data_IF_350737045708
#
_entry.id   IF_350737045708
#
_cell.length_a   1.000
_cell.length_b   1.000
_cell.length_c   1.000
_cell.angle_alpha   90.00
_cell.angle_beta   90.00
_cell.angle_gamma   90.00
#
_symmetry.space_group_name_H-M   'P 1'
#
loop_
_entity.id
_entity.type
_entity.pdbx_description
1 polymer ?
#
# COMPACT_ATOMS: atom_id res chain seq x y z
N UNK A 1 -11.30 11.74 20.16
CA UNK A 1 -11.21 10.95 19.40
C UNK A 1 -9.98 10.07 19.16
N UNK A 2 -9.42 10.48 18.46
CA UNK A 2 -8.15 9.39 17.93
C UNK A 2 -7.85 9.18 18.67
N UNK A 3 -6.81 9.57 19.55
CA UNK A 3 -6.49 9.22 20.77
C UNK A 3 -6.74 7.53 21.77
N UNK A 4 -7.95 7.69 21.93
CA UNK A 4 -9.04 6.44 22.72
C UNK A 4 -8.50 5.51 21.94
N UNK A 5 -8.99 5.78 20.09
CA UNK A 5 -8.69 4.65 19.11
C UNK A 5 -6.94 4.32 19.28
N UNK A 6 -6.42 4.75 19.28
CA UNK A 6 -4.62 4.74 19.02
C UNK A 6 -4.92 3.75 20.40
N UNK A 7 -5.18 4.18 21.37
CA UNK A 7 -5.08 3.39 22.66
C UNK A 7 -4.90 2.10 22.52
N UNK A 8 -6.35 2.25 22.20
CA UNK A 8 -6.96 0.99 22.28
C UNK A 8 -6.16 -0.05 21.10
N UNK A 9 -6.05 0.32 19.74
CA UNK A 9 -5.15 -0.47 19.24
C UNK A 9 -3.56 -1.02 19.40
N UNK A 10 -3.08 -0.38 20.07
CA UNK A 10 -2.06 -0.70 20.66
C UNK A 10 -2.21 -1.67 22.07
N UNK A 11 -3.24 -1.52 22.65
CA UNK A 11 -3.36 -2.43 23.91
C UNK A 11 -4.06 -3.84 22.97
N UNK A 12 -4.60 -3.78 22.12
CA UNK A 12 -5.47 -5.03 20.66
C UNK A 12 -3.72 -5.39 20.42
N UNK A 13 -2.55 -4.85 19.91
CA UNK A 13 -1.17 -5.32 19.28
C UNK A 13 -1.15 -5.77 20.67
N UNK A 14 -0.43 -5.50 21.68
CA UNK A 14 0.26 -6.06 22.60
C UNK A 14 -0.21 -7.62 23.37
N UNK A 15 -1.34 -7.48 23.22
CA UNK A 15 -2.36 -8.72 23.29
C UNK A 15 -1.75 -10.00 22.61
N UNK A 16 -2.32 -9.31 20.75
CA UNK A 16 -1.66 -10.05 19.99
C UNK A 16 -0.33 -10.48 20.07
N UNK A 17 0.89 -10.18 20.31
CA UNK A 17 1.80 -10.17 20.69
C UNK A 17 2.05 -10.86 21.32
N UNK A 18 1.64 -10.72 22.87
CA UNK A 18 1.89 -12.11 24.37
C UNK A 18 0.98 -13.35 23.37
N UNK A 19 -0.09 -13.10 22.42
CA UNK A 19 -0.68 -14.93 22.24
C UNK A 19 -0.49 -15.48 20.75
N UNK A 20 0.48 -14.41 20.06
CA UNK A 20 0.64 -15.07 18.64
C UNK A 20 2.16 -15.21 18.47
N UNK A 21 2.87 -14.48 19.59
CA UNK A 21 4.29 -13.94 19.07
C UNK A 21 4.42 -12.80 17.92
N UNK A 22 3.36 -12.52 17.19
CA UNK A 22 3.39 -11.82 16.38
C UNK A 22 3.36 -9.99 16.57
N UNK A 23 4.43 -9.57 16.02
CA UNK A 23 4.29 -7.93 16.94
C UNK A 23 4.01 -7.12 15.46
N UNK A 24 2.54 -6.86 15.45
CA UNK A 24 1.94 -6.30 14.21
C UNK A 24 1.97 -5.08 14.47
N UNK A 25 2.24 -4.30 15.50
CA UNK A 25 2.32 -2.88 16.04
C UNK A 25 3.42 -1.88 15.47
N UNK A 26 4.47 -2.78 14.82
CA UNK A 26 5.32 -2.29 13.74
C UNK A 26 5.06 -2.60 12.43
N UNK A 27 4.03 -3.03 11.99
CA UNK A 27 4.12 -3.22 10.26
C UNK A 27 2.95 -1.95 9.60
N UNK A 28 3.63 -1.41 9.10
CA UNK A 28 3.03 -0.24 7.74
C UNK A 28 1.63 -1.14 7.51
N UNK A 29 0.59 -0.23 8.10
CA UNK A 29 -0.56 -0.51 7.51
C UNK A 29 -1.81 -1.69 8.72
N UNK A 30 -1.11 -2.07 9.40
CA UNK A 30 -1.70 -2.58 10.01
C UNK A 30 -2.91 -2.16 10.91
N UNK A 31 -3.02 -0.95 11.23
CA UNK A 31 -4.20 0.06 11.42
C UNK A 31 -5.08 0.35 10.57
N UNK A 32 -4.96 0.06 9.68
CA UNK A 32 -5.69 -0.15 8.50
C UNK A 32 -6.89 -0.01 8.63
N UNK A 33 -8.06 0.31 8.49
CA UNK A 33 -9.88 -0.23 8.13
C UNK A 33 -10.10 -0.18 9.86
N UNK A 34 -9.36 0.56 11.26
CA UNK A 34 -10.01 0.27 12.17
C UNK A 34 -8.61 -1.03 13.03
N UNK A 35 -8.23 -1.17 12.39
CA UNK A 35 -6.84 -2.36 12.66
C UNK A 35 -7.54 -3.97 12.13
N UNK A 36 -8.63 -4.11 11.47
CA UNK A 36 -8.42 -5.06 10.20
C UNK A 36 -7.48 -5.78 9.73
N UNK A 37 -6.74 -4.74 8.96
CA UNK A 37 -5.06 -5.32 8.44
C UNK A 37 -4.33 -5.88 9.11
N UNK A 38 -4.25 -5.19 10.56
CA UNK A 38 -3.81 -5.90 11.77
C UNK A 38 -4.04 -7.62 12.23
N UNK A 39 -5.38 -7.21 11.84
CA UNK A 39 -5.91 -8.95 12.87
C UNK A 39 -5.98 -9.91 11.22
N UNK A 40 -6.11 -9.67 9.86
CA UNK A 40 -5.32 -10.41 9.19
C UNK A 40 -3.91 -10.60 9.22
N UNK A 41 -2.89 -10.08 9.40
CA UNK A 41 -1.55 -10.30 9.62
C UNK A 41 -1.51 -11.10 10.85
N UNK A 42 -2.11 -11.11 12.16
CA UNK A 42 -2.28 -11.42 13.05
C UNK A 42 -2.92 -12.99 13.37
N UNK A 43 -3.44 -13.61 12.77
CA UNK A 43 -4.69 -14.53 12.28
C UNK A 43 -4.43 -15.56 11.26
N UNK A 44 -4.06 -15.16 9.87
CA UNK A 44 -4.13 -15.12 8.97
C UNK A 44 -2.70 -15.55 8.29
N UNK A 45 -2.38 -16.00 7.14
CA UNK A 45 -0.97 -15.99 6.50
C UNK A 45 -1.23 -15.05 5.40
N UNK A 46 -1.32 -13.74 5.62
CA UNK A 46 -1.97 -12.46 4.80
C UNK A 46 -1.01 -11.31 4.95
N UNK A 47 -0.12 -11.05 3.78
CA UNK A 47 0.72 -10.01 3.97
C UNK A 47 -0.43 -8.93 3.47
N UNK A 48 0.33 -7.74 3.68
CA UNK A 48 -0.06 -5.92 3.27
C UNK A 48 1.21 -5.76 2.59
N UNK A 49 0.18 -5.39 1.11
CA UNK A 49 1.01 -4.56 0.43
C UNK A 49 -0.06 -3.34 -0.24
N UNK A 50 0.78 -2.81 -0.84
CA UNK A 50 0.37 -1.53 -1.56
C UNK A 50 -0.86 -2.08 -2.80
N UNK A 51 -2.28 -1.84 -2.68
CA UNK A 51 -3.20 -1.50 -3.62
C UNK A 51 -2.79 -1.68 -5.12
N UNK A 52 -1.70 -0.41 -6.23
CA UNK A 52 -1.62 -0.31 -6.24
C UNK A 52 -0.41 -1.12 -7.30
N UNK A 53 0.29 -1.76 -6.11
CA UNK A 53 1.83 -2.95 -6.84
C UNK A 53 0.88 -4.27 -6.80
N UNK A 54 0.01 -4.46 -6.23
CA UNK A 54 -0.64 -5.88 -6.65
C UNK A 54 -1.31 -5.54 -7.98
N UNK A 55 -1.82 -4.82 -7.96
CA UNK A 55 -3.03 -4.39 -9.28
C UNK A 55 -1.65 -4.52 -10.64
N UNK A 56 -0.66 -3.66 -10.23
CA UNK A 56 0.55 -3.84 -11.53
C UNK A 56 1.13 -5.23 -11.49
N UNK A 57 1.30 -5.95 -10.30
CA UNK A 57 2.31 -7.08 -10.46
C UNK A 57 0.84 -8.57 -10.77
N UNK A 58 -0.47 -8.36 -10.72
CA UNK A 58 -1.36 -9.14 -11.14
C UNK A 58 -1.40 -8.92 -12.76
N UNK A 59 -1.22 -7.72 -13.17
CA UNK A 59 -1.69 -7.13 -14.58
C UNK A 59 -0.29 -7.39 -15.17
N UNK A 60 0.91 -8.15 -14.89
CA UNK A 60 2.36 -8.02 -15.71
C UNK A 60 2.74 -6.99 -15.97
N UNK A 61 1.88 -5.65 -15.65
CA UNK A 61 2.23 -4.30 -16.22
C UNK A 61 3.31 -3.83 -16.80
N UNK A 62 4.33 -4.37 -15.90
CA UNK A 62 6.25 -3.94 -16.79
C UNK A 62 6.18 -4.54 -18.04
N UNK A 63 5.21 -5.97 -17.99
CA UNK A 63 5.85 -6.50 -19.55
C UNK A 63 4.53 -5.91 -20.71
N UNK A 64 3.70 -5.42 -20.07
CA UNK A 64 2.52 -5.04 -20.95
C UNK A 64 3.44 -3.13 -21.53
N UNK A 65 3.93 -2.86 -20.96
CA UNK A 65 4.94 -2.00 -21.32
C UNK A 65 6.03 -1.54 -22.25
N UNK A 66 6.72 -2.74 -22.13
CA UNK A 66 8.11 -2.92 -22.84
C UNK A 66 7.95 -2.37 -24.02
N UNK A 67 6.89 -2.59 -24.97
CA UNK A 67 6.98 -1.45 -26.28
C UNK A 67 6.47 -0.23 -26.15
N UNK A 68 5.86 0.48 -25.24
CA UNK A 68 5.10 1.03 -25.10
C UNK A 68 5.81 2.96 -25.35
N UNK A 69 5.31 3.10 -26.21
CA UNK A 69 6.40 4.58 -26.50
C UNK A 69 5.69 5.58 -25.53
N UNK A 70 4.14 5.77 -25.36
CA UNK A 70 3.88 6.23 -24.64
C UNK A 70 3.05 5.45 -23.34
N UNK A 71 3.02 6.55 -21.82
CA UNK A 71 1.79 5.59 -21.38
C UNK A 71 1.21 7.08 -20.52
N UNK A 72 0.23 7.05 -21.29
CA UNK A 72 -0.84 7.74 -20.69
C UNK A 72 -1.48 7.76 -18.84
N UNK A 73 -1.44 8.43 -17.87
CA UNK A 73 -2.29 8.04 -16.46
C UNK A 73 -2.58 9.37 -16.20
N UNK A 74 -3.63 8.95 -15.30
CA UNK A 74 -4.78 10.38 -14.59
C UNK A 74 -4.62 9.82 -12.97
N UNK A 75 -5.02 11.28 -12.23
CA UNK A 75 -5.20 11.38 -11.53
C UNK A 75 -6.25 12.86 -10.88
N UNK A 76 -7.17 12.32 -9.85
CA UNK A 76 -8.13 13.80 -10.17
C UNK A 76 -7.03 14.99 -9.21
N UNK A 77 -6.01 15.26 -8.61
CA UNK A 77 -5.04 15.79 -8.45
C UNK A 77 -3.96 15.37 -8.04
N UNK A 78 -2.62 16.15 -8.14
CA UNK A 78 -1.46 15.80 -7.79
C UNK A 78 -1.33 16.47 -6.70
N UNK A 79 -0.89 15.64 -5.24
CA UNK A 79 -0.66 16.26 -4.10
C UNK A 79 0.46 15.85 -3.71
N UNK A 80 0.71 16.25 -2.35
CA UNK A 80 1.81 15.38 -1.97
C UNK A 80 1.28 13.98 -1.26
N UNK A 81 0.14 13.49 -1.27
CA UNK A 81 -0.33 11.93 -1.59
C UNK A 81 -0.03 11.46 -2.56
N UNK A 82 0.39 12.20 -3.28
CA UNK A 82 0.31 11.28 -4.87
C UNK A 82 1.66 10.40 -4.75
N UNK A 83 2.62 10.61 -3.64
CA UNK A 83 3.96 10.13 -3.18
C UNK A 83 3.99 9.01 -2.92
N UNK A 84 2.25 8.72 -1.90
CA UNK A 84 2.01 8.28 -1.13
C UNK A 84 1.93 6.61 -1.30
N UNK A 85 1.98 6.62 -2.60
CA UNK A 85 1.29 5.51 -3.41
C UNK A 85 -0.12 4.93 -4.47
N UNK A 86 -0.46 6.36 -4.67
CA UNK A 86 -1.22 6.54 -5.93
C UNK A 86 -1.04 6.04 -6.95
N UNK A 87 -1.83 5.64 -8.01
CA UNK A 87 -2.02 4.80 -9.35
C UNK A 87 -0.93 5.73 -9.95
N UNK A 88 -0.88 6.98 -10.69
CA UNK A 88 0.51 8.00 -11.28
C UNK A 88 1.85 6.90 -10.89
N UNK A 89 1.92 7.45 -9.47
CA UNK A 89 3.29 7.12 -8.53
C UNK A 89 3.73 5.60 -8.86
N UNK A 90 2.98 4.99 -8.72
CA UNK A 90 3.07 3.48 -8.92
C UNK A 90 3.63 2.67 -9.76
N UNK A 91 2.82 3.52 -11.30
CA UNK A 91 3.54 3.31 -12.41
C UNK A 91 4.37 3.84 -13.24
N UNK A 92 5.26 4.71 -12.01
CA UNK A 92 6.53 5.76 -12.74
C UNK A 92 7.68 5.09 -11.96
N UNK A 93 7.15 4.26 -10.78
CA UNK A 93 8.16 3.83 -10.61
C UNK A 93 8.49 2.31 -10.64
N UNK A 94 7.70 1.87 -11.57
CA UNK A 94 8.32 0.80 -12.25
C UNK A 94 9.46 0.74 -13.25
N UNK A 95 10.46 0.18 -13.52
CA UNK A 95 11.79 0.46 -14.05
C UNK A 95 11.30 0.07 -15.67
N UNK A 96 11.33 1.55 -16.62
CA UNK A 96 11.19 1.31 -17.79
C UNK A 96 12.34 2.73 -18.51
N UNK A 97 12.68 1.77 -19.08
CA UNK A 97 13.91 2.71 -19.68
C UNK A 97 13.54 4.07 -20.69
N UNK A 98 12.43 4.64 -20.94
CA UNK A 98 11.63 5.47 -21.24
C UNK A 98 11.29 6.66 -20.61
N UNK A 99 11.30 7.96 -20.78
CA UNK A 99 10.95 9.17 -20.36
C UNK A 99 9.20 9.00 -20.78
N UNK A 100 8.97 9.27 -19.13
CA UNK A 100 7.42 9.94 -18.94
C UNK A 100 6.86 10.94 -19.28
N UNK A 101 5.95 11.52 -19.82
CA UNK A 101 5.23 12.59 -19.54
C UNK A 101 4.03 12.26 -19.10
N UNK A 102 4.03 12.68 -18.03
CA UNK A 102 3.00 13.42 -17.35
C UNK A 102 2.22 14.53 -17.80
N UNK A 103 0.80 14.48 -18.07
CA UNK A 103 0.07 15.69 -18.63
C UNK A 103 -1.05 15.87 -16.83
N UNK A 104 -0.95 16.60 -16.16
CA UNK A 104 -1.77 17.56 -15.24
C UNK A 104 -2.80 18.34 -15.45
#
# INVERSE_FOLDING_TARGET
MTEHLEAGMQAIAAVIAQTTGKDIGRIPGSGAAGGVGGAFLAFTNARLMSGIDLILTHLQFGKRIQNADLIITGEGSADAQTTMGKVAYGILRKPVNKTFRSFW
#
